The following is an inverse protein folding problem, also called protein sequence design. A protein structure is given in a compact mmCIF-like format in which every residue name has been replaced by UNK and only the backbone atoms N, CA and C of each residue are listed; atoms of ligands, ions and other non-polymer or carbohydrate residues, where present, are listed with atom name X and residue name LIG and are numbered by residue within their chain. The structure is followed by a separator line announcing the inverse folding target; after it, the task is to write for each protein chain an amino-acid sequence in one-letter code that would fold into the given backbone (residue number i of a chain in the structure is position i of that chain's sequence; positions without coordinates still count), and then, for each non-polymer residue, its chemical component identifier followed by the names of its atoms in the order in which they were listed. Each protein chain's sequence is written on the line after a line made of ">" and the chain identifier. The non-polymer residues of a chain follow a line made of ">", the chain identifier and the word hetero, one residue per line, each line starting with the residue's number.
data_IF_990765995029
#
_entry.id   IF_990765995029
#
_cell.length_a   1.000
_cell.length_b   1.000
_cell.length_c   1.000
_cell.angle_alpha   90.00
_cell.angle_beta   90.00
_cell.angle_gamma   90.00
#
_symmetry.space_group_name_H-M   'P 1'
#
loop_
_entity.id
_entity.type
_entity.pdbx_description
1 polymer ?
#
# COMPACT_ATOMS: atom_id res chain seq x y z
N UNK A 1 -37.69 0.67 -33.50
CA UNK A 1 -37.39 0.10 -32.26
C UNK A 1 -35.70 0.27 -32.09
N UNK A 2 -35.50 1.52 -31.42
CA UNK A 2 -34.00 1.85 -31.07
C UNK A 2 -34.10 1.59 -29.66
N UNK A 3 -33.24 0.70 -28.63
CA UNK A 3 -33.11 0.90 -27.27
C UNK A 3 -31.81 1.33 -27.67
N UNK A 4 -32.12 2.79 -26.99
CA UNK A 4 -31.00 3.68 -26.24
C UNK A 4 -31.00 3.33 -24.72
N UNK A 5 -29.71 2.30 -24.70
CA UNK A 5 -29.34 2.00 -23.24
C UNK A 5 -28.67 2.82 -22.88
N UNK A 6 -29.02 3.71 -22.04
CA UNK A 6 -28.64 5.13 -21.40
C UNK A 6 -27.80 5.67 -20.91
N UNK A 7 -26.45 5.12 -21.07
CA UNK A 7 -25.23 5.35 -20.14
C UNK A 7 -25.76 6.83 -19.45
N UNK A 8 -25.27 6.63 -17.93
CA UNK A 8 -25.31 7.98 -16.97
C UNK A 8 -23.48 8.55 -17.41
N UNK A 9 -23.86 9.66 -17.82
CA UNK A 9 -23.08 10.27 -17.80
C UNK A 9 -23.01 11.78 -16.26
N UNK A 10 -21.58 11.34 -15.72
CA UNK A 10 -21.62 12.54 -14.17
C UNK A 10 -20.82 13.72 -15.16
N UNK A 11 -21.66 14.74 -15.33
CA UNK A 11 -20.76 16.09 -15.71
C UNK A 11 -20.39 17.12 -14.71
N UNK A 12 -19.68 17.86 -15.11
CA UNK A 12 -19.04 18.93 -13.85
C UNK A 12 -19.47 19.10 -12.83
N UNK A 13 -19.23 18.53 -11.82
CA UNK A 13 -20.16 18.88 -10.07
C UNK A 13 -20.70 17.64 -9.84
N UNK A 14 -21.34 16.81 -10.90
CA UNK A 14 -22.31 15.74 -10.59
C UNK A 14 -21.65 14.66 -9.93
N UNK A 15 -22.20 14.32 -8.26
CA UNK A 15 -21.75 13.30 -7.47
C UNK A 15 -22.53 12.58 -7.65
N UNK A 16 -22.28 11.13 -7.63
CA UNK A 16 -23.28 9.80 -6.98
C UNK A 16 -22.64 9.88 -5.78
N UNK A 17 -23.64 10.36 -4.67
CA UNK A 17 -23.14 9.88 -3.74
C UNK A 17 -23.66 8.92 -2.46
N UNK A 18 -24.53 7.63 -3.57
CA UNK A 18 -24.97 6.28 -2.95
C UNK A 18 -25.76 5.93 -4.08
N UNK A 19 -25.53 4.82 -4.68
CA UNK A 19 -25.93 4.19 -5.86
C UNK A 19 -26.89 3.18 -5.12
N UNK A 20 -28.28 3.09 -5.08
CA UNK A 20 -29.13 2.32 -4.39
C UNK A 20 -29.06 1.06 -5.34
N UNK A 21 -29.21 -0.06 -4.30
CA UNK A 21 -29.37 -1.41 -4.42
C UNK A 21 -30.22 -1.83 -5.39
N UNK A 22 -29.92 -1.53 -6.78
CA UNK A 22 -30.75 -2.08 -7.90
C UNK A 22 -31.08 -1.30 -9.04
N UNK A 23 -29.99 -0.17 -9.01
CA UNK A 23 -29.54 0.90 -10.57
C UNK A 23 -28.99 -0.41 -11.55
N UNK A 24 -30.19 -0.91 -11.77
CA UNK A 24 -30.04 -1.62 -13.35
C UNK A 24 -28.89 -0.83 -14.77
N UNK A 25 -28.25 -0.91 -14.96
CA UNK A 25 -26.97 0.27 -15.39
C UNK A 25 -26.50 -0.56 -16.49
N UNK A 26 -27.43 -1.62 -17.07
CA UNK A 26 -27.11 -2.37 -18.41
C UNK A 26 -26.53 -1.84 -19.41
N UNK A 27 -25.71 -0.68 -19.32
CA UNK A 27 -25.15 0.54 -19.77
C UNK A 27 -23.96 1.62 -18.82
N UNK A 28 -23.05 1.09 -19.78
CA UNK A 28 -21.11 1.88 -19.43
C UNK A 28 -21.57 3.46 -18.67
N UNK A 29 -21.26 3.63 -17.49
CA UNK A 29 -21.38 5.02 -17.19
C UNK A 29 -20.18 5.42 -17.00
N UNK A 30 -19.96 6.76 -17.20
CA UNK A 30 -18.87 7.44 -18.03
C UNK A 30 -18.38 8.84 -16.70
N UNK A 31 -17.64 8.75 -16.11
CA UNK A 31 -17.37 9.70 -15.73
C UNK A 31 -16.69 11.03 -16.09
N UNK A 32 -17.10 11.93 -15.81
CA UNK A 32 -16.13 13.12 -16.89
C UNK A 32 -14.50 13.68 -15.82
N UNK A 33 -14.22 14.41 -16.68
CA UNK A 33 -13.86 15.52 -15.58
C UNK A 33 -14.14 16.25 -14.75
N UNK A 34 -13.71 16.48 -13.77
CA UNK A 34 -14.38 16.76 -12.01
C UNK A 34 -15.78 16.34 -11.48
N UNK A 35 -16.08 15.04 -12.11
CA UNK A 35 -16.77 14.38 -11.88
C UNK A 35 -16.78 13.29 -10.35
N UNK A 36 -17.40 12.85 -9.86
CA UNK A 36 -17.03 12.12 -8.38
C UNK A 36 -18.16 10.78 -8.25
N UNK A 37 -17.51 9.69 -8.13
CA UNK A 37 -18.26 8.12 -7.56
C UNK A 37 -17.69 8.14 -6.60
N UNK A 38 -18.44 8.20 -5.61
CA UNK A 38 -18.27 7.59 -3.86
C UNK A 38 -19.48 6.85 -3.07
N UNK A 39 -19.26 6.35 -2.24
CA UNK A 39 -20.48 5.83 -1.57
C UNK A 39 -20.21 4.23 -1.18
N UNK A 40 -19.89 4.38 0.44
CA UNK A 40 -19.75 3.40 1.03
C UNK A 40 -20.74 2.39 1.31
N UNK A 41 -20.16 1.01 1.11
CA UNK A 41 -20.63 -0.19 0.24
C UNK A 41 -21.66 -0.34 -0.97
N UNK A 42 -21.03 1.05 -1.67
CA UNK A 42 -21.40 1.09 -3.37
C UNK A 42 -21.58 -0.03 -4.24
N UNK A 43 -22.47 -0.45 -5.14
CA UNK A 43 -22.44 -1.26 -5.88
C UNK A 43 -22.90 -0.06 -7.23
N UNK A 44 -22.14 -0.59 -8.58
CA UNK A 44 -22.37 -0.12 -9.81
C UNK A 44 -22.41 -1.16 -10.69
N UNK A 45 -23.63 -1.72 -11.46
CA UNK A 45 -23.74 -2.65 -12.72
C UNK A 45 -23.42 -1.59 -13.99
N UNK A 46 -22.74 -2.55 -14.29
CA UNK A 46 -21.95 -2.40 -15.80
C UNK A 46 -20.27 -1.87 -16.11
N UNK A 47 -20.29 -1.80 -16.56
CA UNK A 47 -18.37 -0.59 -16.85
C UNK A 47 -18.39 0.44 -16.54
N UNK A 48 -17.23 0.87 -16.32
CA UNK A 48 -16.95 2.12 -15.91
C UNK A 48 -15.73 2.64 -16.56
N UNK A 49 -15.95 3.99 -17.34
CA UNK A 49 -14.78 4.60 -17.78
C UNK A 49 -14.71 5.84 -16.92
N UNK A 50 -13.79 5.85 -16.30
CA UNK A 50 -13.65 7.08 -15.46
C UNK A 50 -12.29 8.54 -16.17
N UNK A 51 -13.02 9.91 -15.97
CA UNK A 51 -11.92 10.84 -16.19
C UNK A 51 -12.06 11.54 -15.02
N UNK A 52 -12.54 11.42 -13.97
CA UNK A 52 -12.73 12.24 -13.18
C UNK A 52 -12.30 11.85 -11.95
N UNK A 53 -12.77 11.61 -10.60
CA UNK A 53 -12.64 10.79 -9.43
C UNK A 53 -13.52 9.88 -9.13
N UNK A 54 -12.61 8.68 -8.65
CA UNK A 54 -13.17 7.62 -8.36
C UNK A 54 -13.04 7.35 -6.17
N UNK A 55 -13.35 7.72 -5.38
CA UNK A 55 -13.18 7.53 -4.10
C UNK A 55 -14.60 5.73 -3.61
N UNK A 56 -13.77 4.97 -3.13
CA UNK A 56 -14.74 3.70 -2.52
C UNK A 56 -15.37 4.82 -1.33
N UNK A 57 -15.40 5.24 -0.05
CA UNK A 57 -16.07 6.43 0.40
C UNK A 57 -15.14 6.50 2.27
N UNK A 58 -16.20 6.81 3.06
CA UNK A 58 -15.62 6.87 3.88
C UNK A 58 -15.04 5.65 5.07
N UNK A 59 -13.57 5.55 5.04
CA UNK A 59 -13.12 3.97 5.81
C UNK A 59 -13.48 4.12 6.66
N UNK A 60 -13.87 2.46 6.91
CA UNK A 60 -14.07 1.17 5.41
C UNK A 60 -15.18 1.26 4.35
N UNK A 61 -14.75 2.06 3.08
CA UNK A 61 -15.96 2.16 2.40
C UNK A 61 -14.70 0.66 1.00
N UNK A 62 -16.03 -0.13 0.82
CA UNK A 62 -16.03 -0.73 -0.32
C UNK A 62 -17.25 -0.22 -1.55
N UNK A 63 -16.76 -0.33 -2.81
CA UNK A 63 -17.09 -0.16 -4.01
C UNK A 63 -17.27 -0.77 -4.96
N UNK A 64 -18.19 -1.59 -4.93
CA UNK A 64 -17.93 -2.76 -6.76
C UNK A 64 -18.70 -2.59 -7.72
N UNK A 65 -17.84 -2.35 -8.45
CA UNK A 65 -18.46 -2.26 -9.90
C UNK A 65 -18.36 -3.67 -10.87
N UNK A 66 -19.80 -3.95 -11.06
CA UNK A 66 -19.88 -5.82 -11.91
C UNK A 66 -18.99 -5.73 -13.30
N UNK A 67 -19.09 -4.94 -14.13
CA UNK A 67 -18.21 -4.67 -15.31
C UNK A 67 -16.92 -4.41 -15.36
N UNK A 68 -16.12 -3.98 -16.40
CA UNK A 68 -14.79 -3.54 -16.47
C UNK A 68 -14.89 -1.50 -15.82
N UNK A 69 -13.53 -1.56 -15.22
CA UNK A 69 -13.24 -0.36 -15.35
C UNK A 69 -11.96 -0.13 -15.87
N UNK A 70 -12.00 1.26 -16.72
CA UNK A 70 -11.04 1.99 -17.03
C UNK A 70 -10.61 3.06 -16.48
N UNK A 71 -9.47 3.44 -16.01
CA UNK A 71 -9.21 4.61 -15.77
C UNK A 71 -8.11 5.30 -16.96
N UNK A 72 -8.28 6.62 -17.38
CA UNK A 72 -7.81 7.43 -18.35
C UNK A 72 -6.53 8.34 -16.94
N UNK A 73 -6.27 8.92 -18.16
CA UNK A 73 -4.61 9.79 -17.66
C UNK A 73 -5.26 10.49 -17.07
N UNK A 74 -6.04 11.39 -16.95
CA UNK A 74 -6.76 12.24 -15.96
C UNK A 74 -7.38 11.41 -14.95
N UNK A 75 -7.53 10.60 -14.87
CA UNK A 75 -8.90 10.16 -13.92
C UNK A 75 -7.57 9.72 -11.86
N UNK A 76 -7.97 10.30 -11.38
CA UNK A 76 -8.22 9.58 -9.45
C UNK A 76 -8.88 8.88 -9.16
N UNK A 77 -7.90 7.72 -8.80
CA UNK A 77 -8.47 7.00 -7.46
C UNK A 77 -8.26 7.14 -6.53
N UNK A 78 -8.88 7.11 -5.49
CA UNK A 78 -8.64 7.43 -4.18
C UNK A 78 -9.10 6.13 -2.98
N UNK A 79 -8.25 6.13 -2.03
CA UNK A 79 -8.22 5.00 -1.25
C UNK A 79 -7.64 5.47 0.23
N UNK A 80 -8.77 5.26 0.82
CA UNK A 80 -8.09 5.49 2.38
C UNK A 80 -7.59 4.51 3.36
N UNK A 81 -6.59 4.23 4.10
CA UNK A 81 -6.50 3.66 5.00
C UNK A 81 -5.84 3.90 6.45
N UNK A 82 -6.96 3.85 6.98
CA UNK A 82 -7.11 4.51 8.25
C UNK A 82 -6.77 3.57 9.47
N UNK A 83 -6.96 2.58 9.30
CA UNK A 83 -6.27 1.68 10.05
C UNK A 83 -6.26 0.35 9.69
N UNK A 84 -5.76 -1.10 10.43
CA UNK A 84 -5.52 -1.99 10.39
C UNK A 84 -6.54 -3.35 9.50
N UNK A 85 -8.19 -2.62 9.67
CA UNK A 85 -9.10 -2.98 9.57
C UNK A 85 -9.97 -1.68 8.74
N UNK A 86 -9.78 -1.02 9.08
CA UNK A 86 -10.67 0.69 8.31
C UNK A 86 -9.39 1.10 7.08
N UNK A 87 -9.85 1.03 5.88
CA UNK A 87 -9.34 0.40 4.52
C UNK A 87 -10.34 0.62 3.63
N UNK A 88 -10.28 1.30 2.48
CA UNK A 88 -11.19 1.06 1.33
C UNK A 88 -11.15 0.23 0.78
N UNK A 89 -11.79 -0.79 -0.01
CA UNK A 89 -11.74 -1.69 -1.10
C UNK A 89 -12.50 -1.79 -2.33
N UNK A 90 -12.02 -1.53 -3.33
CA UNK A 90 -12.29 -1.81 -4.83
C UNK A 90 -12.40 -2.96 -5.69
N UNK A 91 -13.55 -3.23 -5.57
CA UNK A 91 -13.73 -4.93 -5.98
C UNK A 91 -14.78 -4.90 -7.39
N UNK A 92 -13.78 -5.05 -8.47
CA UNK A 92 -14.14 -5.17 -10.05
C UNK A 92 -14.32 -6.71 -10.57
N UNK A 93 -16.06 -6.59 -10.66
CA UNK A 93 -15.89 -8.35 -11.54
C UNK A 93 -15.55 -8.36 -12.69
N UNK A 94 -15.46 -7.39 -13.35
CA UNK A 94 -14.56 -7.78 -15.00
C UNK A 94 -12.61 -7.32 -14.85
N UNK A 95 -12.46 -6.41 -16.11
CA UNK A 95 -11.16 -6.28 -16.36
C UNK A 95 -10.92 -4.70 -15.73
N UNK A 96 -9.80 -4.69 -15.10
CA UNK A 96 -9.06 -3.49 -14.68
C UNK A 96 -7.79 -3.06 -15.73
N UNK A 97 -8.28 -1.53 -16.05
CA UNK A 97 -7.26 -0.94 -16.79
C UNK A 97 -7.02 0.24 -16.14
N UNK A 98 -5.85 0.11 -15.47
CA UNK A 98 -4.66 1.33 -14.60
C UNK A 98 -4.35 2.60 -15.64
N UNK A 99 -4.52 3.28 -14.88
CA UNK A 99 -4.37 4.95 -15.65
C UNK A 99 -4.02 6.13 -14.59
N UNK A 100 -3.74 7.11 -15.03
CA UNK A 100 -3.60 8.46 -13.89
C UNK A 100 -3.30 8.13 -12.71
N UNK A 101 -3.90 8.50 -11.57
CA UNK A 101 -3.17 8.51 -10.68
C UNK A 101 -3.88 7.62 -9.44
N UNK A 102 -2.84 7.24 -8.32
CA UNK A 102 -3.66 6.29 -7.69
C UNK A 102 -2.96 7.08 -5.65
N UNK A 103 -4.15 7.64 -5.53
CA UNK A 103 -4.06 8.52 -4.33
C UNK A 103 -3.91 7.52 -2.91
N UNK A 104 -3.44 7.15 -2.08
CA UNK A 104 -3.64 6.69 -0.69
C UNK A 104 -3.16 7.43 0.30
N UNK A 105 -4.61 7.88 0.88
CA UNK A 105 -4.42 8.55 2.35
C UNK A 105 -4.78 7.80 3.41
N UNK A 106 -3.44 7.86 4.29
CA UNK A 106 -3.23 7.33 5.66
C UNK A 106 -3.77 8.00 6.72
N UNK A 107 -4.43 9.28 6.71
CA UNK A 107 -5.61 9.92 7.71
C UNK A 107 -4.15 10.03 8.97
N UNK A 108 -3.28 10.06 8.59
CA UNK A 108 -1.88 10.14 9.66
C UNK A 108 -1.81 9.11 10.73
N UNK A 109 -2.06 7.81 9.94
CA UNK A 109 -1.92 6.30 10.04
C UNK A 109 -0.40 6.24 9.79
N UNK A 110 0.27 5.17 10.59
CA UNK A 110 1.00 4.35 10.62
C UNK A 110 1.24 2.72 10.39
N UNK A 111 1.16 1.83 9.06
CA UNK A 111 0.55 0.78 9.00
C UNK A 111 1.69 0.11 9.94
N UNK A 112 1.76 -0.88 11.14
CA UNK A 112 2.59 -2.02 11.52
C UNK A 112 2.82 -2.60 10.02
N UNK A 113 4.46 -3.08 10.69
CA UNK A 113 5.38 -4.06 9.95
C UNK A 113 3.80 -5.39 9.43
N UNK A 114 4.90 -5.81 8.12
CA UNK A 114 3.70 -6.94 7.70
C UNK A 114 2.32 -6.86 7.37
N UNK A 115 1.95 -5.89 7.81
CA UNK A 115 0.28 -5.59 7.74
C UNK A 115 -0.06 -5.08 6.11
N UNK A 116 -0.55 -5.76 5.91
CA UNK A 116 -1.15 -6.48 4.09
C UNK A 116 -2.65 -5.62 4.23
N UNK A 117 -3.06 -5.04 3.35
CA UNK A 117 -3.79 -4.58 2.65
C UNK A 117 -4.30 -4.24 1.60
N UNK A 118 -5.86 -5.30 1.30
CA UNK A 118 -6.13 -5.95 -0.21
C UNK A 118 -6.89 -4.34 -0.85
N UNK A 119 -6.41 -3.69 -1.43
CA UNK A 119 -7.19 -2.48 -1.98
C UNK A 119 -8.36 -2.91 -2.92
N UNK A 120 -7.61 -3.48 -4.17
CA UNK A 120 -8.19 -3.91 -5.21
C UNK A 120 -8.50 -5.54 -5.47
N UNK A 121 -9.89 -6.04 -5.80
CA UNK A 121 -10.14 -7.41 -6.40
C UNK A 121 -10.63 -7.07 -7.52
N UNK A 122 -10.02 -7.63 -8.79
CA UNK A 122 -10.12 -8.04 -9.95
C UNK A 122 -9.90 -9.10 -10.81
N UNK A 123 -10.67 -9.11 -11.97
CA UNK A 123 -10.25 -10.44 -13.12
C UNK A 123 -9.36 -10.70 -13.33
N UNK A 124 -9.13 -9.43 -13.83
CA UNK A 124 -7.49 -8.99 -14.66
C UNK A 124 -6.93 -7.41 -14.60
N UNK A 125 -5.50 -7.50 -14.26
CA UNK A 125 -5.38 -6.41 -14.19
C UNK A 125 -4.51 -6.15 -16.07
N UNK A 126 -4.75 -4.71 -16.00
CA UNK A 126 -3.79 -4.14 -16.84
C UNK A 126 -3.39 -2.71 -17.16
N UNK A 127 -2.66 -1.92 -17.69
CA UNK A 127 -1.92 -1.03 -17.64
C UNK A 127 -1.40 -0.25 -16.54
N UNK A 128 -0.86 0.83 -15.77
CA UNK A 128 0.22 1.37 -14.98
C UNK A 128 -0.95 2.34 -14.62
N UNK A 129 -0.57 3.08 -13.48
CA UNK A 129 -1.14 4.06 -12.94
C UNK A 129 0.44 5.12 -13.03
N UNK A 130 0.11 6.09 -13.67
CA UNK A 130 0.98 6.93 -14.16
C UNK A 130 1.51 8.28 -12.67
N UNK A 131 1.03 7.71 -11.96
CA UNK A 131 1.89 8.25 -10.72
C UNK A 131 1.18 7.35 -9.25
N UNK A 132 1.74 7.57 -7.97
CA UNK A 132 1.11 7.21 -6.98
C UNK A 132 1.69 7.98 -5.96
N UNK A 133 0.38 8.99 -5.21
CA UNK A 133 0.53 9.67 -3.92
C UNK A 133 0.26 9.42 -2.71
N UNK A 134 1.28 9.37 -1.73
CA UNK A 134 0.81 8.98 -0.74
C UNK A 134 0.27 10.37 -0.04
N UNK A 135 -1.17 10.60 0.83
CA UNK A 135 -1.38 11.78 1.71
C UNK A 135 -1.41 11.67 3.38
N UNK A 136 -1.55 12.16 3.83
CA UNK A 136 -1.88 12.85 5.11
C UNK A 136 -1.01 11.69 5.90
N UNK A 137 0.69 11.18 5.77
CA UNK A 137 1.45 10.92 6.51
C UNK A 137 1.49 11.08 7.82
N UNK A 138 2.07 10.03 8.48
CA UNK A 138 2.67 10.40 9.69
C UNK A 138 3.74 10.98 9.84
N UNK A 139 4.38 11.96 10.88
CA UNK A 139 5.49 12.47 10.74
C UNK A 139 6.69 10.98 10.36
N UNK A 140 8.14 11.49 9.54
CA UNK A 140 8.84 10.78 9.52
C UNK A 140 8.35 9.08 8.71
N UNK A 141 7.12 9.31 8.42
CA UNK A 141 7.02 7.79 7.88
C UNK A 141 7.38 7.71 6.56
N UNK A 142 8.28 6.88 6.35
CA UNK A 142 9.11 6.31 5.07
C UNK A 142 8.43 5.27 4.15
N UNK A 143 7.81 6.32 2.96
CA UNK A 143 7.02 5.53 1.99
C UNK A 143 7.93 4.37 1.04
N UNK A 144 9.38 4.18 1.10
CA UNK A 144 9.91 2.93 0.28
C UNK A 144 9.80 1.59 1.24
N UNK A 145 9.35 2.01 2.50
CA UNK A 145 8.65 0.67 3.26
C UNK A 145 7.60 -0.38 2.47
N UNK A 146 6.99 1.02 2.01
CA UNK A 146 5.38 0.69 1.43
C UNK A 146 5.53 -0.42 -0.16
N UNK A 147 5.60 -1.92 0.05
CA UNK A 147 5.57 -2.74 -0.99
C UNK A 147 4.03 -2.95 -1.81
N UNK A 148 4.36 -3.10 -3.18
CA UNK A 148 2.92 -3.27 -3.75
C UNK A 148 3.22 -4.94 -4.50
N UNK A 149 2.03 -5.50 -4.28
CA UNK A 149 1.81 -6.92 -5.02
C UNK A 149 0.84 -7.18 -5.99
N UNK A 150 0.98 -7.90 -6.85
CA UNK A 150 -0.40 -8.15 -7.84
C UNK A 150 -0.78 -9.62 -7.96
N UNK A 151 -0.92 -10.81 -7.10
CA UNK A 151 -1.71 -11.90 -7.15
C UNK A 151 -2.64 -12.08 -7.24
N UNK A 152 -2.68 -13.18 -7.78
CA UNK A 152 -4.51 -14.26 -7.96
C UNK A 152 -5.49 -12.98 -7.81
N UNK A 153 -5.51 -11.86 -8.82
CA UNK A 153 -6.38 -10.92 -9.22
C UNK A 153 -6.94 -9.73 -7.95
N UNK A 154 -5.81 -10.14 -6.65
CA UNK A 154 -5.75 -9.26 -5.71
C UNK A 154 -4.33 -7.68 -5.90
N UNK A 155 -4.45 -7.02 -5.55
CA UNK A 155 -3.42 -5.73 -5.50
C UNK A 155 -3.38 -5.41 -3.92
N UNK A 156 -2.20 -5.76 -3.08
CA UNK A 156 -1.98 -5.84 -1.91
C UNK A 156 -0.42 -4.60 -2.03
N UNK A 157 -0.97 -4.05 -0.66
CA UNK A 157 -0.12 -2.70 -0.38
C UNK A 157 0.25 -3.66 1.01
N UNK A 158 1.98 -3.78 1.24
CA UNK A 158 2.33 -4.10 2.21
C UNK A 158 3.28 -3.48 3.01
N UNK A 159 3.24 -2.82 4.29
CA UNK A 159 4.24 -2.50 5.01
C UNK A 159 5.87 -3.72 5.01
N UNK A 160 6.27 -3.27 4.12
CA UNK A 160 7.51 -4.32 4.61
C UNK A 160 8.46 -3.77 5.91
N UNK A 161 8.89 -5.17 6.57
CA UNK A 161 9.89 -4.84 7.21
C UNK A 161 11.11 -4.84 6.90
N UNK A 162 11.36 -3.91 7.68
CA UNK A 162 13.17 -3.24 7.10
C UNK A 162 14.28 -4.50 7.75
N UNK A 163 14.31 -5.67 7.95
CA UNK A 163 14.88 -6.57 8.45
C UNK A 163 15.27 -7.11 6.81
N UNK A 164 14.90 -7.00 6.03
CA UNK A 164 14.99 -7.44 4.42
C UNK A 164 14.67 -8.87 4.90
N UNK A 165 14.67 -10.26 4.22
CA UNK A 165 14.06 -11.50 4.29
C UNK A 165 14.66 -11.81 5.21
N UNK A 166 14.10 -12.61 6.23
CA UNK A 166 14.47 -12.98 6.95
C UNK A 166 14.89 -14.61 7.00
N UNK A 167 16.41 -14.24 6.62
CA UNK A 167 17.38 -15.73 6.53
C UNK A 167 17.54 -16.85 7.75
N UNK A 168 16.73 -17.60 8.19
CA UNK A 168 17.20 -18.46 9.42
C UNK A 168 18.47 -18.36 9.78
N UNK A 169 18.88 -17.74 10.92
CA UNK A 169 19.99 -17.42 11.76
C UNK A 169 20.38 -15.66 11.21
N UNK A 170 20.10 -15.35 10.67
CA UNK A 170 20.60 -13.28 10.36
C UNK A 170 20.34 -13.22 11.75
N UNK A 171 21.16 -12.23 12.90
CA UNK A 171 20.33 -11.78 13.93
C UNK A 171 19.89 -10.20 13.93
N UNK A 172 19.90 -10.03 12.66
CA UNK A 172 19.01 -8.85 12.15
C UNK A 172 20.02 -7.36 12.20
N UNK A 173 19.07 -6.09 12.68
CA UNK A 173 19.34 -5.12 13.30
C UNK A 173 19.82 -5.21 14.79
N UNK A 174 19.27 -6.00 15.52
CA UNK A 174 19.64 -5.79 16.76
C UNK A 174 20.65 -6.02 17.16
N UNK A 175 21.81 -5.33 17.13
CA UNK A 175 23.15 -5.37 17.45
C UNK A 175 22.86 -5.55 19.25
N UNK A 176 23.39 -6.75 19.05
CA UNK A 176 23.51 -7.16 20.63
C UNK A 176 24.28 -6.16 21.48
N UNK A 177 24.51 -5.75 22.25
CA UNK A 177 25.49 -4.69 22.82
C UNK A 177 26.52 -5.33 23.28
N UNK A 178 27.93 -5.56 22.37
CA UNK A 178 28.88 -6.44 22.38
C UNK A 178 29.36 -6.83 24.23
N UNK A 179 29.09 -7.55 24.67
CA UNK A 179 29.36 -8.53 26.12
C UNK A 179 30.96 -7.98 26.71
N UNK A 180 31.65 -6.45 26.67
CA UNK A 180 32.96 -6.45 26.79
C UNK A 180 34.15 -6.94 26.09
N UNK A 181 33.77 -7.50 25.18
CA UNK A 181 34.92 -8.20 23.95
C UNK A 181 36.32 -7.55 24.30
N UNK A 182 36.12 -6.38 24.05
CA UNK A 182 37.66 -5.30 23.78
C UNK A 182 37.96 -5.61 25.49
N UNK A 183 37.51 -5.29 26.79
CA UNK A 183 38.07 -5.76 28.04
C UNK A 183 38.37 -7.33 28.51
N UNK A 184 37.87 -8.01 27.36
CA UNK A 184 38.53 -9.56 27.65
C UNK A 184 40.48 -9.48 26.58
N UNK A 185 40.29 -8.55 25.70
CA UNK A 185 41.40 -9.08 24.97
C UNK A 185 42.57 -8.00 25.88
N UNK A 186 42.10 -6.63 26.27
CA UNK A 186 43.29 -6.14 27.13
C UNK A 186 43.75 -6.60 28.03
N UNK A 187 43.13 -7.12 28.71
CA UNK A 187 43.29 -8.37 30.09
C UNK A 187 43.86 -9.05 29.70
N UNK A 188 43.66 -9.94 28.45
CA UNK A 188 44.62 -11.08 27.93
C UNK A 188 45.93 -10.55 27.28
N UNK A 189 46.01 -9.26 27.08
CA UNK A 189 47.22 -8.72 26.62
C UNK A 189 48.02 -8.63 27.95
N UNK A 190 47.55 -7.68 29.04
CA UNK A 190 48.26 -7.24 29.86
C UNK A 190 48.52 -8.62 30.87
N UNK A 191 47.68 -9.85 30.84
CA UNK A 191 48.18 -11.08 31.66
C UNK A 191 49.79 -11.69 30.94
N UNK A 192 49.52 -11.67 29.76
CA UNK A 192 50.95 -12.00 28.79
C UNK A 192 51.93 -10.80 28.90
N UNK A 193 51.85 -9.71 29.27
CA UNK A 193 52.85 -8.88 29.31
C UNK A 193 53.35 -9.18 31.07
N UNK A 194 52.79 -9.53 31.87
CA UNK A 194 52.96 -9.92 33.62
C UNK A 194 53.87 -10.72 33.49
N UNK A 195 52.96 -12.21 32.49
CA UNK A 195 53.85 -12.97 32.27
C UNK A 195 55.79 -13.41 32.01
N UNK A 196 55.44 -12.29 31.12
CA UNK A 196 57.08 -11.96 30.07
C UNK A 196 57.91 -10.85 30.91
N UNK A 197 57.21 -10.48 31.78
CA UNK A 197 58.33 -9.86 32.83
C UNK A 197 59.10 -10.34 33.96
N UNK A 198 58.26 -11.84 34.20
CA UNK A 198 58.87 -12.74 35.22
C UNK A 198 59.88 -13.54 34.69
N UNK A 199 59.89 -13.72 33.65
CA UNK A 199 61.72 -14.46 32.68
C UNK A 199 62.17 -14.11 32.65
N UNK A 200 62.96 -12.69 33.40
CA UNK A 200 64.05 -12.62 33.19
C UNK A 200 65.19 -13.39 33.88
N UNK A 201 66.23 -13.91 33.39
CA UNK A 201 67.20 -14.89 34.17
C UNK A 201 67.87 -13.96 34.80
N UNK A 202 68.16 -13.77 36.10
CA UNK A 202 69.30 -13.47 37.12
C UNK A 202 70.37 -14.51 36.70
N UNK A 203 71.81 -14.23 36.87
CA UNK A 203 73.07 -13.33 37.71
C UNK A 203 73.82 -13.86 37.02
N UNK A 204 75.28 -12.86 37.55
CA UNK A 204 76.69 -12.96 37.60
C UNK A 204 77.40 -13.14 36.97
N UNK A 205 78.78 -12.10 37.46
CA UNK A 205 79.91 -12.12 37.25
C UNK A 205 80.48 -11.58 35.51
#
# INVERSE_FOLDING_TARGET
>A
MLEERGALALDNGGVLGKVPLGMDMSSRLVVHNYGTVSGDDGRIDGDVINYGLISPGNSPGILTITGDLTLKNDSVLHMEIFGPTAYDQLIIGGNFVAGGVLELDFGGYTPGFDTAYDLFQVSRMSGNFSEIRYLNLAENFDTDLLSRGFDNGIFRLIMASNDGPVIPGDPGNNAVPEPSSGLLIALGGLAMLMLRRRNSPISLI
#
